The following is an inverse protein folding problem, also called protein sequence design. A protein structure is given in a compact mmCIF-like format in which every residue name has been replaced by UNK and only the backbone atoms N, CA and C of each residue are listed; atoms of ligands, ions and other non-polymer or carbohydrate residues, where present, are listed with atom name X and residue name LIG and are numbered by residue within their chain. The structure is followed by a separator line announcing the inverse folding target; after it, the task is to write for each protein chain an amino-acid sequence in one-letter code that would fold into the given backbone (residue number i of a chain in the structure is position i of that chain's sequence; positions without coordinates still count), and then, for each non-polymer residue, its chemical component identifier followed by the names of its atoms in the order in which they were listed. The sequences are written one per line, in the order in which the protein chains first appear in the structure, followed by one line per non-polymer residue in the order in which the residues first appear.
data_IF_585100443293
#
_entry.id   IF_585100443293
#
_cell.length_a   1.000
_cell.length_b   1.000
_cell.length_c   1.000
_cell.angle_alpha   90.00
_cell.angle_beta   90.00
_cell.angle_gamma   90.00
#
_symmetry.space_group_name_H-M   'P 1'
#
loop_
_entity.id
_entity.type
_entity.pdbx_description
1 polymer ?
#
# COMPACT_ATOMS: atom_id res chain seq x y z
N UNK A 1 6.79 3.83 21.54
CA UNK A 1 5.29 4.23 20.46
C UNK A 1 5.86 3.44 18.72
N UNK A 2 4.78 2.80 18.76
CA UNK A 2 5.50 2.07 16.85
C UNK A 2 3.95 2.86 16.10
N UNK A 3 4.42 2.73 14.86
CA UNK A 3 3.55 3.72 13.94
C UNK A 3 2.71 2.76 12.77
N UNK A 4 1.50 2.40 12.31
CA UNK A 4 1.47 1.55 11.33
C UNK A 4 0.85 1.95 10.09
N UNK A 5 0.82 2.15 8.69
CA UNK A 5 0.55 2.59 7.56
C UNK A 5 0.32 1.44 6.85
N UNK A 6 -0.22 1.72 6.12
CA UNK A 6 -0.71 0.95 4.65
C UNK A 6 -0.40 1.32 3.25
N UNK A 7 0.06 0.47 2.57
CA UNK A 7 -0.06 0.91 0.94
C UNK A 7 -1.43 -0.23 0.94
N UNK A 8 -2.10 0.23 -0.31
CA UNK A 8 -2.98 -0.18 -0.67
C UNK A 8 -3.65 0.02 -2.66
N UNK A 9 -3.28 -0.63 -3.25
CA UNK A 9 -3.96 -0.92 -4.86
C UNK A 9 -5.43 -0.22 -4.45
N UNK A 10 -5.87 0.81 -5.31
CA UNK A 10 -7.54 0.86 -5.73
C UNK A 10 -7.39 0.02 -6.66
N UNK A 11 -8.42 -1.49 -6.85
CA UNK A 11 -8.43 -2.41 -8.30
C UNK A 11 -8.75 -1.59 -9.25
N UNK A 12 -9.83 -0.46 -9.52
CA UNK A 12 -10.31 -0.12 -10.71
C UNK A 12 -9.34 0.34 -11.12
N UNK A 13 -8.72 1.80 -10.35
CA UNK A 13 -7.60 3.36 -11.29
C UNK A 13 -6.10 2.40 -11.29
N UNK A 14 -6.24 1.33 -10.34
CA UNK A 14 -4.75 0.80 -10.29
C UNK A 14 -4.17 1.39 -9.65
N UNK A 15 -4.65 2.92 -9.48
CA UNK A 15 -3.40 3.72 -8.14
C UNK A 15 -3.45 3.40 -6.89
N UNK A 16 -1.85 3.60 -6.37
CA UNK A 16 -2.08 2.98 -4.82
C UNK A 16 -2.15 4.78 -4.10
N UNK A 17 -1.58 4.18 -2.99
CA UNK A 17 -2.31 4.75 -1.72
C UNK A 17 -1.78 4.75 -0.58
N UNK A 18 -0.88 5.71 0.19
CA UNK A 18 -0.50 5.13 1.52
C UNK A 18 -1.36 5.66 2.32
N UNK A 19 -1.77 5.26 3.24
CA UNK A 19 -2.86 5.69 4.06
C UNK A 19 -2.56 5.42 5.86
N UNK A 20 -2.68 6.57 6.81
CA UNK A 20 -2.04 6.43 7.89
C UNK A 20 -3.27 7.45 8.65
N UNK A 21 -3.86 6.32 9.39
CA UNK A 21 -5.07 6.84 10.38
C UNK A 21 -6.53 7.22 9.28
N UNK A 22 -6.59 8.70 9.42
CA UNK A 22 -7.52 9.60 8.51
C UNK A 22 -6.47 10.39 7.35
N UNK A 23 -5.77 9.79 7.30
CA UNK A 23 -4.52 10.43 6.32
C UNK A 23 -4.09 9.70 5.12
N UNK A 24 -4.96 10.10 3.46
CA UNK A 24 -5.19 9.59 2.33
C UNK A 24 -3.83 10.03 1.43
N UNK A 25 -3.02 9.29 0.80
CA UNK A 25 -1.90 10.53 0.39
C UNK A 25 -1.93 9.10 -0.87
N UNK A 26 -1.93 9.88 -2.68
CA UNK A 26 -1.43 8.93 -3.69
C UNK A 26 0.13 8.65 -3.17
N UNK A 27 1.04 7.23 -3.79
CA UNK A 27 1.67 7.00 -3.94
C UNK A 27 2.26 6.42 -4.78
N UNK A 28 3.67 6.38 -5.48
CA UNK A 28 3.99 5.44 -6.60
C UNK A 28 4.76 3.99 -6.05
N UNK A 29 4.15 3.28 -7.35
CA UNK A 29 4.62 1.79 -6.61
C UNK A 29 6.04 1.45 -6.03
N UNK A 30 7.08 2.38 -6.82
CA UNK A 30 8.21 2.24 -6.65
C UNK A 30 8.75 2.45 -5.08
N UNK A 31 7.99 3.17 -4.61
CA UNK A 31 8.47 4.19 -3.38
C UNK A 31 8.10 3.02 -2.07
N UNK A 32 7.14 1.88 -2.75
CA UNK A 32 6.64 0.97 -1.62
C UNK A 32 7.37 0.36 -0.75
N UNK A 33 8.61 -0.26 -2.00
CA UNK A 33 9.01 -1.54 -1.71
C UNK A 33 11.12 -1.00 -0.76
N UNK A 34 10.81 0.83 -1.02
CA UNK A 34 11.83 1.46 0.51
C UNK A 34 11.19 1.03 2.11
N UNK A 35 9.85 0.87 1.84
CA UNK A 35 9.34 0.60 3.51
C UNK A 35 9.72 -0.52 4.36
N UNK A 36 10.04 -0.33 5.59
CA UNK A 36 9.59 -1.77 6.48
C UNK A 36 8.58 -2.48 6.73
N UNK A 37 8.59 -3.68 5.79
CA UNK A 37 6.95 -4.14 5.27
C UNK A 37 6.67 -4.80 6.61
N UNK A 38 5.80 -4.96 7.72
CA UNK A 38 5.84 -5.85 8.71
C UNK A 38 4.56 -7.05 8.21
N UNK A 39 3.71 -6.94 7.21
CA UNK A 39 2.54 -8.12 6.16
C UNK A 39 2.53 -7.71 4.98
N UNK A 40 2.78 -8.38 3.86
CA UNK A 40 2.05 -8.26 2.68
C UNK A 40 1.30 -9.25 2.30
N UNK A 41 0.05 -8.80 1.62
CA UNK A 41 -0.95 -9.52 0.82
C UNK A 41 -0.77 -9.26 -0.83
N UNK A 42 -1.00 -10.56 -0.98
CA UNK A 42 -0.57 -10.89 -2.39
C UNK A 42 -2.21 -11.36 -2.97
N UNK A 43 -2.23 -10.93 -4.07
CA UNK A 43 -3.80 -11.65 -4.72
C UNK A 43 -2.79 -12.66 -6.16
N UNK A 44 -3.67 -13.96 -5.92
CA UNK A 44 -3.51 -14.62 -7.03
C UNK A 44 -3.99 -14.32 -8.42
N UNK A 45 -2.85 -14.34 -9.59
CA UNK A 45 -3.13 -14.16 -10.97
C UNK A 45 -4.03 -15.23 -11.42
N UNK A 46 -5.21 -14.62 -12.15
CA UNK A 46 -5.72 -15.99 -12.48
C UNK A 46 -4.78 -16.91 -13.68
N UNK A 47 -5.14 -18.47 -13.38
CA UNK A 47 -4.62 -19.48 -14.19
C UNK A 47 -4.78 -18.75 -15.75
#
# INVERSE_FOLDING_TARGET
DGHYKCHVQHQATRQWYEIQDLHVQEIMPQQIGLSECYLLIFRKSGL
#
